data_IF_939600779752
#
_entry.id   IF_939600779752
#
_cell.length_a   1.000
_cell.length_b   1.000
_cell.length_c   1.000
_cell.angle_alpha   90.00
_cell.angle_beta   90.00
_cell.angle_gamma   90.00
#
_symmetry.space_group_name_H-M   'P 1'
#
loop_
_entity.id
_entity.type
_entity.pdbx_description
1 polymer ?
#
# COMPACT_ATOMS: atom_id res chain seq x y z
N UNK A 1 0.33 -11.21 -20.88
CA UNK A 1 0.96 -12.25 -20.46
C UNK A 1 0.30 -11.65 -18.69
N UNK A 2 -0.75 -12.61 -18.06
CA UNK A 2 -1.40 -11.79 -17.34
C UNK A 2 -0.90 -11.28 -15.61
N UNK A 3 -1.69 -10.16 -15.87
CA UNK A 3 -0.65 -9.09 -14.42
C UNK A 3 -1.52 -9.59 -13.57
N UNK A 4 -0.31 -10.01 -12.00
CA UNK A 4 -1.67 -10.36 -11.25
C UNK A 4 -2.31 -8.80 -10.11
N UNK A 5 -3.09 -8.14 -10.40
CA UNK A 5 -3.80 -7.17 -9.91
C UNK A 5 -4.44 -7.40 -8.11
N UNK A 6 -3.83 -6.57 -7.39
CA UNK A 6 -4.31 -6.72 -5.98
C UNK A 6 -4.90 -5.57 -5.49
N UNK A 7 -5.54 -5.43 -4.63
CA UNK A 7 -6.24 -4.47 -3.78
C UNK A 7 -5.53 -4.31 -2.27
N UNK A 8 -5.16 -3.26 -2.09
CA UNK A 8 -5.03 -3.08 -0.21
C UNK A 8 -5.76 -2.05 0.31
N UNK A 9 -6.53 -2.48 1.48
CA UNK A 9 -7.22 -1.80 2.15
C UNK A 9 -6.64 -1.33 3.35
N UNK A 10 -6.14 -0.13 3.96
CA UNK A 10 -5.45 0.54 4.58
C UNK A 10 -6.05 0.51 6.12
N UNK A 11 -5.76 0.37 7.22
CA UNK A 11 -6.25 0.79 8.50
C UNK A 11 -8.14 1.18 8.16
N UNK A 12 -8.68 -0.15 6.97
CA UNK A 12 -10.05 0.40 6.74
C UNK A 12 -10.48 1.53 6.22
N UNK A 13 -9.40 2.02 5.10
CA UNK A 13 -10.32 3.33 4.90
C UNK A 13 -11.01 2.89 3.16
N UNK A 14 -11.42 3.76 3.25
CA UNK A 14 -12.30 4.01 2.27
C UNK A 14 -12.00 3.39 0.86
N UNK A 15 -12.54 2.50 0.62
CA UNK A 15 -12.10 2.05 -0.93
C UNK A 15 -13.54 2.74 -2.57
N UNK A 16 -12.73 3.26 -3.32
CA UNK A 16 -13.63 3.96 -4.25
C UNK A 16 -14.47 2.76 -5.24
N UNK A 17 -15.57 3.21 -4.77
CA UNK A 17 -16.65 2.20 -5.90
C UNK A 17 -15.96 1.18 -6.90
N UNK A 18 -15.79 2.43 -8.16
CA UNK A 18 -14.99 1.79 -9.39
C UNK A 18 -13.59 0.77 -9.19
N UNK A 19 -13.07 1.08 -7.90
CA UNK A 19 -11.55 0.31 -7.43
C UNK A 19 -12.34 -0.94 -7.17
N UNK A 20 -13.46 -0.72 -6.21
CA UNK A 20 -13.92 -2.26 -5.58
C UNK A 20 -14.66 -3.26 -6.90
N UNK A 21 -15.18 -2.37 -7.57
CA UNK A 21 -15.48 -3.43 -8.88
C UNK A 21 -14.76 -3.32 -9.98
N UNK A 22 -13.71 -2.98 -10.03
CA UNK A 22 -12.19 -3.57 -10.84
C UNK A 22 -11.75 -4.67 -9.70
N UNK A 23 -11.88 -5.03 -8.86
CA UNK A 23 -10.88 -5.55 -7.49
C UNK A 23 -12.04 -6.40 -6.92
N UNK A 24 -13.10 -6.93 -7.41
CA UNK A 24 -14.20 -7.54 -6.96
C UNK A 24 -14.14 -8.93 -6.36
N UNK A 25 -13.03 -9.97 -6.28
CA UNK A 25 -12.44 -11.33 -6.16
C UNK A 25 -11.96 -11.20 -4.60
N UNK A 26 -11.22 -9.93 -4.76
CA UNK A 26 -9.71 -10.08 -3.37
C UNK A 26 -9.67 -8.57 -2.80
N UNK A 27 -10.17 -7.99 -1.84
CA UNK A 27 -9.76 -6.97 -1.45
C UNK A 27 -8.25 -7.60 -0.01
N UNK A 28 -7.35 -7.47 0.17
CA UNK A 28 -6.52 -7.48 0.87
C UNK A 28 -6.29 -6.18 2.13
N UNK A 29 -6.45 -6.68 3.81
CA UNK A 29 -6.65 -5.89 4.73
C UNK A 29 -5.22 -5.71 5.17
N UNK A 30 -4.61 -4.02 5.49
CA UNK A 30 -3.39 -4.42 6.25
C UNK A 30 -3.65 -3.28 7.42
N UNK A 31 -3.28 -3.59 8.96
CA UNK A 31 -3.62 -3.09 9.66
C UNK A 31 -2.34 -2.52 10.26
N UNK A 32 -2.26 -1.33 10.79
CA UNK A 32 -1.09 -0.51 11.03
C UNK A 32 -0.67 -1.06 12.83
N UNK A 33 -2.05 -1.42 13.46
CA UNK A 33 -2.22 -1.61 14.82
C UNK A 33 -2.32 -3.35 14.94
N UNK A 34 -1.66 -3.94 15.29
CA UNK A 34 -2.06 -5.56 15.57
C UNK A 34 -3.16 -5.63 17.01
N UNK A 35 -4.08 -6.48 16.86
CA UNK A 35 -4.64 -6.61 18.15
C UNK A 35 -4.58 -8.39 18.66
N UNK A 36 -4.23 -9.24 16.92
CA UNK A 36 -3.63 -10.55 17.59
C UNK A 36 -2.84 -11.34 16.37
N UNK A 37 -1.42 -11.12 15.82
CA UNK A 37 -0.83 -11.35 15.29
C UNK A 37 -0.79 -11.52 13.63
N UNK A 38 -1.38 -10.89 13.27
CA UNK A 38 -1.34 -10.60 11.53
C UNK A 38 -0.58 -9.27 11.35
N UNK A 39 0.07 -9.56 10.32
CA UNK A 39 1.16 -8.75 9.40
C UNK A 39 1.42 -7.49 10.41
N UNK A 40 2.04 -7.86 11.39
CA UNK A 40 2.43 -6.39 12.10
C UNK A 40 3.63 -5.17 11.95
N UNK A 41 2.78 -4.46 11.33
CA UNK A 41 3.25 -2.80 10.97
C UNK A 41 3.72 -2.21 11.87
N UNK A 42 4.77 -2.66 13.27
CA UNK A 42 4.84 -1.86 14.75
C UNK A 42 5.32 -0.31 14.19
N UNK A 43 4.20 0.36 13.65
CA UNK A 43 4.81 1.83 13.03
C UNK A 43 4.77 3.22 14.49
N UNK A 44 3.34 2.41 15.49
CA UNK A 44 3.34 3.23 16.57
C UNK A 44 4.38 2.92 17.67
N UNK A 45 5.07 1.57 17.55
CA UNK A 45 6.40 2.08 18.35
C UNK A 45 7.45 2.61 17.95
N UNK A 46 7.70 3.01 16.61
CA UNK A 46 8.51 4.16 15.99
C UNK A 46 8.07 5.59 16.34
N UNK A 47 6.99 5.70 15.69
CA UNK A 47 6.05 6.93 15.68
C UNK A 47 6.35 7.54 17.46
N UNK A 48 6.10 6.95 18.41
CA UNK A 48 6.00 6.84 19.44
C UNK A 48 7.59 7.19 20.43
N UNK A 49 8.60 6.65 19.54
CA UNK A 49 10.06 6.95 19.78
C UNK A 49 10.08 8.14 19.44
N UNK A 50 9.73 8.70 18.21
CA UNK A 50 9.74 9.90 17.55
C UNK A 50 9.27 11.35 18.43
N UNK A 51 8.96 10.85 18.73
CA UNK A 51 7.81 11.90 19.76
C UNK A 51 7.02 13.20 18.82
N UNK A 52 6.41 14.03 19.73
CA UNK A 52 5.25 14.93 19.01
C UNK A 52 6.39 15.71 18.08
N UNK A 53 6.91 15.55 17.27
CA UNK A 53 7.86 16.31 16.65
C UNK A 53 7.83 16.43 15.17
N UNK A 54 7.57 15.08 14.94
CA UNK A 54 7.38 14.79 13.42
C UNK A 54 6.16 15.66 13.08
N UNK A 55 6.49 15.84 11.39
CA UNK A 55 5.03 17.19 10.97
C UNK A 55 4.24 15.78 10.38
N UNK A 56 2.83 16.02 10.52
CA UNK A 56 1.88 15.21 10.32
C UNK A 56 2.02 14.35 8.39
N UNK A 57 2.50 15.09 7.86
CA UNK A 57 2.64 14.83 6.35
C UNK A 57 4.28 13.56 6.74
N UNK A 58 4.95 13.65 7.50
CA UNK A 58 6.28 13.20 7.37
C UNK A 58 5.71 11.91 8.25
N UNK A 59 4.73 11.67 9.00
CA UNK A 59 4.39 10.65 9.57
C UNK A 59 3.16 9.89 8.70
N UNK A 60 2.53 10.60 7.96
CA UNK A 60 1.64 10.01 6.54
C UNK A 60 2.88 8.95 6.21
N UNK A 61 3.75 9.33 5.37
CA UNK A 61 5.12 9.09 4.54
C UNK A 61 5.49 7.70 5.15
N UNK A 62 5.59 7.85 6.56
CA UNK A 62 5.97 6.85 7.27
C UNK A 62 5.08 5.55 7.34
N UNK A 63 3.76 6.00 7.70
CA UNK A 63 2.81 4.49 7.16
C UNK A 63 2.63 4.39 6.07
N UNK A 64 2.51 5.49 5.09
CA UNK A 64 2.76 4.96 3.53
C UNK A 64 3.77 3.51 3.09
N UNK A 65 4.73 4.38 3.65
CA UNK A 65 6.04 3.37 3.24
C UNK A 65 5.86 1.94 3.65
N UNK A 66 5.35 1.92 5.15
CA UNK A 66 5.30 0.84 6.11
C UNK A 66 4.02 -0.10 5.60
N UNK A 67 2.65 0.71 4.61
CA UNK A 67 2.36 -0.58 4.24
C UNK A 67 2.36 -0.83 2.71
N UNK A 68 3.20 0.42 2.13
CA UNK A 68 3.91 -1.19 1.16
C UNK A 68 5.20 -1.86 1.10
N UNK A 69 5.19 -2.00 2.35
CA UNK A 69 6.11 -2.61 2.45
C UNK A 69 5.52 -3.97 3.27
N UNK A 70 4.38 -4.11 3.81
CA UNK A 70 3.16 -5.15 4.06
C UNK A 70 2.82 -5.91 3.12
N UNK A 71 2.29 -4.93 2.06
CA UNK A 71 1.83 -5.02 0.58
C UNK A 71 2.61 -6.31 -0.14
N UNK A 72 3.83 -5.70 -0.41
CA UNK A 72 4.69 -6.35 -0.85
C UNK A 72 5.49 -8.33 -0.61
N UNK A 73 5.14 -8.02 0.79
CA UNK A 73 5.92 -9.24 1.44
C UNK A 73 3.94 -10.16 1.30
N UNK A 74 2.99 -9.76 1.31
CA UNK A 74 2.14 -10.55 1.03
C UNK A 74 1.67 -10.93 -0.09
N UNK A 75 2.16 -10.09 -1.18
CA UNK A 75 1.70 -10.86 -2.84
C UNK A 75 3.02 -11.94 -2.99
N UNK A 76 3.14 -13.08 -3.49
CA UNK A 76 3.88 -13.71 -3.39
C UNK A 76 4.18 -13.71 -5.14
N UNK A 77 5.77 -13.85 -5.64
CA UNK A 77 6.03 -13.61 -7.13
C UNK A 77 5.92 -15.03 -7.75
N UNK A 78 5.41 -15.96 -7.17
CA UNK A 78 5.62 -17.61 -7.63
C UNK A 78 6.52 -17.84 -6.77
N UNK A 79 6.04 -19.25 -6.78
CA UNK A 79 6.97 -20.47 -6.01
C UNK A 79 8.18 -20.94 -7.09
N UNK A 80 10.04 -21.26 -6.60
CA UNK A 80 10.96 -21.32 -7.11
C UNK A 80 10.63 -22.40 -8.51
N UNK A 81 9.26 -23.95 -8.18
CA UNK A 81 9.89 -24.81 -8.94
C UNK A 81 8.98 -24.33 -10.10
N UNK A 82 7.63 -23.58 -10.41
CA UNK A 82 6.83 -23.59 -11.27
C UNK A 82 6.65 -22.32 -12.23
N UNK A 83 7.10 -21.16 -12.10
CA UNK A 83 7.11 -20.23 -13.06
C UNK A 83 7.74 -20.57 -13.93
N UNK A 84 7.96 -20.83 -14.93
CA UNK A 84 9.14 -21.29 -16.04
C UNK A 84 9.04 -19.38 -16.84
N UNK A 85 7.54 -19.74 -17.10
CA UNK A 85 7.21 -18.49 -17.94
C UNK A 85 7.28 -16.25 -17.30
N UNK A 86 7.27 -16.41 -15.52
CA UNK A 86 7.59 -15.12 -14.63
C UNK A 86 6.27 -14.42 -14.93
N UNK A 87 5.15 -15.26 -14.98
CA UNK A 87 3.83 -14.90 -15.33
C UNK A 87 3.30 -14.32 -14.03
N UNK A 88 3.87 -14.39 -12.75
CA UNK A 88 3.69 -13.73 -11.18
C UNK A 88 5.04 -12.50 -11.09
N UNK A 89 5.57 -12.57 -12.02
CA UNK A 89 6.38 -11.41 -11.32
C UNK A 89 5.99 -10.52 -11.67
N UNK A 90 5.21 -10.31 -12.88
CA UNK A 90 4.47 -8.51 -12.62
C UNK A 90 3.62 -8.31 -11.68
N UNK A 91 3.64 -7.79 -10.83
CA UNK A 91 2.65 -7.44 -10.22
C UNK A 91 1.73 -5.93 -10.30
N UNK A 92 0.72 -5.08 -10.02
CA UNK A 92 0.09 -4.48 -10.09
C UNK A 92 -0.74 -3.71 -8.54
N UNK A 93 -0.07 -3.51 -7.45
CA UNK A 93 -0.65 -3.52 -6.37
C UNK A 93 -1.29 -1.76 -6.31
N UNK A 94 -2.63 -1.68 -5.94
CA UNK A 94 -3.51 -1.29 -5.70
C UNK A 94 -3.37 -0.45 -4.25
N UNK A 95 -3.36 0.90 -3.70
CA UNK A 95 -3.35 0.97 -2.28
C UNK A 95 -4.30 1.95 -1.94
N UNK A 96 -5.04 1.66 -0.99
CA UNK A 96 -5.92 2.48 -0.40
C UNK A 96 -5.69 3.00 0.87
N UNK A 97 -4.86 4.10 1.41
CA UNK A 97 -4.05 4.83 2.84
C UNK A 97 -4.86 5.45 2.97
N UNK A 98 -5.47 5.58 4.42
CA UNK A 98 -5.51 6.95 5.73
C UNK A 98 -4.63 7.56 5.56
N UNK A 99 -4.58 9.23 5.15
CA UNK A 99 -3.71 9.83 5.29
C UNK A 99 -4.23 11.17 6.08
N UNK A 100 -3.32 12.29 6.14
CA UNK A 100 -3.86 13.50 7.26
C UNK A 100 -4.25 14.74 6.63
N UNK A 101 -3.69 14.49 5.16
CA UNK A 101 -3.85 15.60 4.32
C UNK A 101 -4.17 15.11 2.76
N UNK A 102 -5.53 14.33 2.27
CA UNK A 102 -5.64 13.68 1.61
C UNK A 102 -5.40 14.82 -0.19
N UNK A 103 -5.23 16.00 0.23
CA UNK A 103 -5.00 16.99 -1.02
C UNK A 103 -3.79 17.02 -1.25
N UNK A 104 -2.85 17.29 -0.41
CA UNK A 104 -1.72 17.09 -0.97
C UNK A 104 -1.46 15.37 -1.61
N UNK A 105 -1.88 14.16 -0.85
CA UNK A 105 -1.03 13.15 -1.09
C UNK A 105 -2.00 12.51 -2.46
N UNK A 106 -2.93 13.10 -2.72
CA UNK A 106 -3.66 12.68 -4.19
C UNK A 106 -3.71 13.57 -5.55
N UNK A 107 -2.48 15.06 -4.81
CA UNK A 107 -1.84 15.80 -6.36
C UNK A 107 -0.94 14.57 -6.92
N UNK A 108 -1.30 14.95 -8.98
CA UNK A 108 -0.56 14.23 -9.70
C UNK A 108 0.63 13.66 -9.09
N UNK A 109 1.29 14.98 -8.41
CA UNK A 109 3.14 14.80 -8.73
C UNK A 109 3.50 14.48 -7.67
N UNK A 110 3.40 13.81 -6.11
CA UNK A 110 3.04 13.36 -5.44
C UNK A 110 2.81 11.84 -5.68
N UNK A 111 1.82 11.78 -5.91
CA UNK A 111 1.47 10.20 -6.37
C UNK A 111 2.50 9.50 -7.37
N UNK A 112 2.52 10.47 -8.36
CA UNK A 112 3.66 10.02 -9.48
C UNK A 112 4.84 9.74 -8.95
N UNK A 113 5.26 10.93 -8.01
CA UNK A 113 6.89 10.32 -7.08
C UNK A 113 7.01 9.67 -6.59
N UNK A 114 5.63 9.20 -5.98
CA UNK A 114 5.72 8.05 -4.91
C UNK A 114 5.58 6.67 -5.76
N UNK A 115 4.66 6.55 -6.41
CA UNK A 115 4.73 5.71 -7.84
C UNK A 115 5.52 4.94 -8.33
N UNK A 116 6.11 5.93 -9.01
CA UNK A 116 8.30 5.28 -9.58
C UNK A 116 8.71 5.24 -8.23
N UNK A 117 8.91 5.86 -7.55
CA UNK A 117 10.34 5.29 -6.87
C UNK A 117 9.80 3.66 -6.57
N UNK A 118 8.75 3.31 -6.23
CA UNK A 118 7.97 1.88 -5.85
C UNK A 118 8.20 1.42 -6.87
N UNK A 119 7.76 2.13 -8.03
CA UNK A 119 8.10 1.01 -9.03
C UNK A 119 9.80 0.88 -9.30
N UNK A 120 10.28 1.63 -9.07
CA UNK A 120 12.09 1.80 -9.36
C UNK A 120 12.47 0.91 -8.39
N UNK A 121 11.98 0.44 -6.99
CA UNK A 121 12.78 -0.85 -5.98
C UNK A 121 12.10 -1.59 -6.66
N UNK A 122 10.81 -1.96 -6.56
CA UNK A 122 10.24 -3.29 -6.76
C UNK A 122 9.81 -4.09 -8.36
N UNK A 123 10.40 -3.25 -9.39
CA UNK A 123 9.73 -3.48 -10.83
C UNK A 123 8.15 -3.44 -10.66
N UNK A 124 7.27 -3.41 -9.72
CA UNK A 124 6.02 -3.64 -10.09
C UNK A 124 5.35 -2.25 -10.12
N UNK A 125 4.01 -1.92 -10.75
CA UNK A 125 2.99 -1.07 -10.50
C UNK A 125 2.46 -0.98 -9.42
N UNK A 126 2.84 0.55 -9.19
CA UNK A 126 2.41 1.13 -7.80
C UNK A 126 1.01 1.94 -7.91
N UNK A 127 -0.07 2.21 -7.54
CA UNK A 127 -1.23 2.81 -7.37
C UNK A 127 -1.55 3.26 -6.46
N UNK A 128 -1.58 5.04 -5.99
CA UNK A 128 -2.15 5.19 -4.41
C UNK A 128 -3.48 5.84 -4.71
N UNK A 129 -4.40 5.42 -3.57
CA UNK A 129 -5.59 6.34 -3.77
C UNK A 129 -5.80 6.63 -2.13
N UNK A 130 -5.99 7.88 -1.63
CA UNK A 130 -6.68 8.09 -0.12
C UNK A 130 -7.66 8.36 -0.26
N UNK A 131 -8.15 7.70 1.19
CA UNK A 131 -9.67 8.55 1.42
C UNK A 131 -10.00 9.88 1.55
N UNK A 132 -11.17 10.37 1.06
CA UNK A 132 -11.78 11.83 1.56
C UNK A 132 -12.03 11.62 2.60
N UNK A 133 -12.02 12.65 3.78
CA UNK A 133 -12.80 12.24 4.93
C UNK A 133 -14.45 12.88 4.15
N UNK A 134 -15.45 12.17 4.46
CA UNK A 134 -16.48 12.54 4.34
C UNK A 134 -17.13 13.43 5.07
#
# INVERSE_FOLDING_TARGET
MPVTEVLFRCDGADVPADLAERHARKIHSLTSIAEDGQTNLQLDTLTAKLGNQVPPRAQDLLYIATYCVGADQEVNRGSANIDVHREQWRRHLTMCIPVSDPEFWNTAEVTDALSRTLHFATEDRWTGRTAEDD
#
